data_IF_096137369690
#
_entry.id   IF_096137369690
#
_cell.length_a   1.000
_cell.length_b   1.000
_cell.length_c   1.000
_cell.angle_alpha   90.00
_cell.angle_beta   90.00
_cell.angle_gamma   90.00
#
_symmetry.space_group_name_H-M   'P 1'
#
loop_
_entity.id
_entity.type
_entity.pdbx_description
1 polymer ?
#
# COMPACT_ATOMS: atom_id res chain seq x y z
N UNK A 1 -9.52 82.92 -8.97
CA UNK A 1 -10.62 82.71 -10.18
C UNK A 1 -10.18 81.95 -10.93
N UNK A 2 -11.34 80.83 -11.01
CA UNK A 2 -11.60 79.99 -12.32
C UNK A 2 -10.55 78.44 -12.32
N UNK A 3 -11.36 77.39 -11.75
CA UNK A 3 -11.46 76.55 -12.73
C UNK A 3 -10.85 76.01 -14.46
N UNK A 4 -10.24 75.09 -14.42
CA UNK A 4 -10.66 73.50 -15.30
C UNK A 4 -10.10 72.17 -14.79
N UNK A 5 -10.85 71.17 -15.08
CA UNK A 5 -10.10 69.81 -14.81
C UNK A 5 -9.84 68.93 -16.75
N UNK A 6 -9.13 68.08 -16.27
CA UNK A 6 -9.34 66.88 -17.09
C UNK A 6 -8.46 66.17 -16.84
N UNK A 7 -8.79 64.28 -16.18
CA UNK A 7 -8.64 63.17 -16.65
C UNK A 7 -7.39 62.89 -17.68
N UNK A 8 -6.07 61.79 -16.81
CA UNK A 8 -5.37 60.72 -17.51
C UNK A 8 -4.52 60.08 -16.91
N UNK A 9 -5.56 58.74 -16.65
CA UNK A 9 -5.04 57.51 -17.26
C UNK A 9 -3.57 56.41 -15.78
N UNK A 10 -4.98 55.57 -15.63
CA UNK A 10 -4.59 54.50 -14.10
C UNK A 10 -3.89 53.49 -15.23
N UNK A 11 -2.87 53.37 -14.46
CA UNK A 11 -2.28 51.64 -14.92
C UNK A 11 -2.00 51.31 -13.30
N UNK A 12 -2.99 50.04 -13.04
CA UNK A 12 -2.82 49.27 -11.95
C UNK A 12 -1.75 48.58 -12.06
N UNK A 13 -0.79 48.22 -10.76
CA UNK A 13 0.74 47.48 -10.53
C UNK A 13 -0.04 46.30 -10.33
N UNK A 14 -0.06 45.18 -11.11
CA UNK A 14 -0.43 43.53 -10.78
C UNK A 14 0.73 43.25 -10.36
N UNK A 15 0.71 42.75 -9.03
CA UNK A 15 1.96 41.75 -8.35
C UNK A 15 2.03 40.10 -9.54
N UNK A 16 3.06 39.77 -9.15
CA UNK A 16 3.71 38.55 -9.88
C UNK A 16 2.64 37.40 -9.49
N UNK A 17 2.12 36.71 -9.86
CA UNK A 17 1.26 35.27 -10.37
C UNK A 17 2.89 34.45 -10.16
N UNK A 18 3.10 34.06 -9.13
CA UNK A 18 3.76 32.56 -8.85
C UNK A 18 3.15 31.62 -9.69
N UNK A 19 4.04 30.64 -10.72
CA UNK A 19 3.18 29.73 -11.25
C UNK A 19 3.01 28.57 -10.62
N UNK A 20 1.83 27.97 -10.38
CA UNK A 20 1.99 26.91 -9.22
C UNK A 20 2.52 25.48 -10.33
N UNK A 21 3.59 25.28 -9.41
CA UNK A 21 4.50 23.74 -10.15
C UNK A 21 3.35 22.70 -10.16
N UNK A 22 3.25 22.75 -11.92
CA UNK A 22 2.31 21.40 -12.00
C UNK A 22 3.34 20.61 -12.52
N UNK A 23 3.02 19.46 -10.92
CA UNK A 23 3.39 18.10 -11.35
C UNK A 23 3.22 17.05 -9.86
N UNK A 24 1.77 17.15 -9.27
CA UNK A 24 1.54 16.24 -8.61
C UNK A 24 -0.40 16.55 -8.72
N UNK A 25 -0.69 16.30 -9.65
CA UNK A 25 -2.11 15.89 -10.09
C UNK A 25 -2.40 14.59 -9.55
N UNK A 26 -3.24 14.48 -8.32
CA UNK A 26 -4.58 14.10 -8.10
C UNK A 26 -4.70 12.28 -8.67
N UNK A 27 -3.77 11.32 -8.72
CA UNK A 27 -4.11 10.13 -8.87
C UNK A 27 -5.02 9.64 -7.83
N UNK A 28 -5.13 9.96 -6.79
CA UNK A 28 -5.20 9.58 -5.32
C UNK A 28 -7.23 9.00 -5.49
N UNK A 29 -7.62 9.75 -6.17
CA UNK A 29 -9.16 10.11 -5.98
C UNK A 29 -10.21 8.71 -7.12
N UNK A 30 -9.38 7.95 -8.37
CA UNK A 30 -9.35 7.40 -9.05
C UNK A 30 -9.72 5.60 -8.14
N UNK A 31 -9.00 5.18 -7.84
CA UNK A 31 -8.76 4.07 -7.02
C UNK A 31 -9.76 3.61 -6.10
N UNK A 32 -10.29 2.49 -5.59
CA UNK A 32 -10.72 1.76 -4.21
C UNK A 32 -9.27 1.80 -3.23
N UNK A 33 -9.71 1.96 -2.25
CA UNK A 33 -8.65 1.58 -1.03
C UNK A 33 -8.03 0.02 -1.29
N UNK A 34 -8.67 -0.92 -1.98
CA UNK A 34 -7.88 -2.38 -2.45
C UNK A 34 -7.04 -1.92 -3.28
N UNK A 35 -7.65 -1.15 -4.75
CA UNK A 35 -6.80 -1.44 -6.05
C UNK A 35 -5.45 0.14 -5.62
N UNK A 36 -5.34 1.08 -4.29
CA UNK A 36 -4.67 2.16 -3.94
C UNK A 36 -3.65 0.72 -3.64
N UNK A 37 -3.89 0.22 -2.46
CA UNK A 37 -2.86 -1.12 -1.64
C UNK A 37 -1.55 -2.04 -3.35
N UNK A 38 -2.53 -2.39 -3.95
CA UNK A 38 -1.99 -2.68 -4.82
C UNK A 38 -0.89 -2.32 -5.85
N UNK A 39 -1.13 -1.21 -5.54
CA UNK A 39 -0.40 0.03 -6.55
C UNK A 39 1.12 0.18 -5.79
N UNK A 40 1.27 -0.53 -4.87
CA UNK A 40 2.95 -0.69 -4.00
C UNK A 40 3.33 -1.92 -4.92
N UNK A 41 2.30 -2.77 -5.39
CA UNK A 41 2.57 -4.03 -6.15
C UNK A 41 3.29 -3.61 -7.62
N UNK A 42 2.49 -2.90 -8.35
CA UNK A 42 2.65 -2.93 -9.24
C UNK A 42 3.72 -2.23 -10.35
N UNK A 43 3.40 -2.47 -11.27
CA UNK A 43 5.26 -2.17 -12.34
C UNK A 43 4.51 -0.22 -12.73
N UNK A 44 5.45 0.27 -12.48
CA UNK A 44 5.00 1.88 -13.37
C UNK A 44 3.98 2.23 -12.18
N UNK A 45 3.65 2.33 -10.83
CA UNK A 45 2.59 2.62 -10.17
C UNK A 45 2.01 4.35 -10.86
N UNK A 46 2.98 5.10 -11.04
CA UNK A 46 2.84 6.34 -12.08
C UNK A 46 1.88 6.11 -13.24
N UNK A 47 2.19 5.09 -13.60
CA UNK A 47 1.28 5.36 -15.11
C UNK A 47 0.19 5.39 -14.69
N UNK A 48 -0.51 5.73 -16.16
CA UNK A 48 -1.99 5.79 -16.61
C UNK A 48 -2.54 5.03 -16.23
N UNK A 49 -1.62 3.38 -16.45
CA UNK A 49 -2.35 2.12 -16.76
C UNK A 49 -1.19 1.38 -16.30
N UNK A 50 -1.19 1.61 -14.77
CA UNK A 50 -0.46 0.39 -13.79
C UNK A 50 -0.56 -0.93 -13.91
N UNK A 51 0.02 -1.90 -13.92
CA UNK A 51 0.11 -3.39 -14.33
C UNK A 51 0.76 -4.16 -12.98
N UNK A 52 0.07 -5.41 -12.20
CA UNK A 52 0.63 -5.88 -11.64
C UNK A 52 1.11 -7.27 -12.64
N UNK A 53 2.47 -7.38 -12.43
CA UNK A 53 3.57 -8.25 -12.83
C UNK A 53 3.73 -9.44 -11.90
N UNK A 54 4.22 -10.72 -12.22
CA UNK A 54 4.51 -11.38 -10.73
C UNK A 54 5.79 -11.05 -10.66
N UNK A 55 6.80 -10.51 -11.27
CA UNK A 55 7.96 -10.43 -10.71
C UNK A 55 7.85 -8.71 -10.26
N UNK A 56 6.91 -7.47 -10.80
CA UNK A 56 6.47 -6.71 -9.94
C UNK A 56 5.51 -6.64 -8.31
N UNK A 57 4.99 -8.14 -8.35
CA UNK A 57 4.74 -8.43 -7.13
C UNK A 57 5.93 -8.99 -6.41
N UNK A 58 6.67 -9.41 -6.33
CA UNK A 58 7.89 -10.02 -5.62
C UNK A 58 8.09 -9.13 -5.28
N UNK A 59 9.07 -8.40 -6.25
CA UNK A 59 9.79 -6.91 -5.98
C UNK A 59 9.01 -6.55 -4.78
N UNK A 60 7.70 -5.73 -4.96
CA UNK A 60 6.99 -4.96 -3.62
C UNK A 60 6.84 -5.93 -2.59
N UNK A 61 6.67 -7.40 -2.16
CA UNK A 61 6.84 -7.95 -1.45
C UNK A 61 8.13 -8.09 -0.38
N UNK A 62 8.95 -8.09 -1.54
CA UNK A 62 10.37 -8.29 -0.77
C UNK A 62 10.93 -6.80 -0.04
N UNK A 63 10.25 -5.57 -1.10
CA UNK A 63 10.32 -4.19 -0.02
C UNK A 63 9.65 -4.33 1.23
N UNK A 64 8.37 -4.73 0.97
CA UNK A 64 7.64 -5.08 2.43
C UNK A 64 8.67 -5.86 3.62
N UNK A 65 9.53 -6.08 3.56
CA UNK A 65 10.89 -7.19 4.25
C UNK A 65 10.41 -9.34 4.02
N UNK A 66 9.81 -9.16 3.28
CA UNK A 66 9.29 -10.55 3.59
C UNK A 66 10.47 -11.75 3.09
N UNK A 67 10.54 -12.71 3.81
CA UNK A 67 11.09 -13.39 2.87
C UNK A 67 10.74 -14.38 0.89
N UNK A 68 11.67 -14.72 0.37
CA UNK A 68 11.24 -15.11 -1.16
C UNK A 68 9.76 -15.99 -1.18
N UNK A 69 10.11 -17.30 -0.27
CA UNK A 69 9.31 -18.01 -0.55
C UNK A 69 7.64 -17.43 -0.21
N UNK A 70 7.59 -16.54 0.27
CA UNK A 70 6.38 -15.92 1.01
C UNK A 70 5.49 -14.91 -0.01
N UNK A 71 7.14 -14.15 -0.41
CA UNK A 71 6.85 -13.54 -2.01
C UNK A 71 6.68 -13.31 -3.22
N UNK A 72 7.46 -15.03 -3.58
CA UNK A 72 6.54 -15.74 -4.44
C UNK A 72 5.38 -16.25 -4.31
N UNK A 73 4.90 -16.63 -3.48
CA UNK A 73 3.93 -17.30 -3.11
C UNK A 73 2.04 -16.45 -3.14
N UNK A 74 3.01 -15.61 -2.76
CA UNK A 74 1.98 -14.09 -2.71
C UNK A 74 1.65 -13.38 -4.30
N UNK A 75 3.03 -13.23 -5.29
CA UNK A 75 2.72 -12.84 -6.58
C UNK A 75 2.19 -13.66 -7.34
N UNK A 76 1.77 -15.11 -6.87
CA UNK A 76 1.64 -16.25 -7.53
C UNK A 76 0.13 -16.16 -7.32
N UNK A 77 -0.74 -15.81 -5.90
CA UNK A 77 -1.86 -15.96 -5.63
C UNK A 77 -2.70 -14.77 -6.27
N UNK A 78 -2.11 -14.18 -6.33
CA UNK A 78 -2.54 -12.53 -6.28
C UNK A 78 -3.84 -12.87 -8.26
N UNK A 79 -3.21 -12.90 -9.28
CA UNK A 79 -3.28 -13.64 -10.52
C UNK A 79 -4.76 -14.72 -10.21
N UNK A 80 -4.43 -15.53 -9.45
CA UNK A 80 -4.67 -16.85 -9.82
C UNK A 80 -6.76 -16.66 -8.98
N UNK A 81 -6.49 -15.61 -8.05
CA UNK A 81 -7.44 -14.87 -7.21
C UNK A 81 -8.23 -14.04 -8.77
N UNK A 82 -7.74 -13.49 -8.72
CA UNK A 82 -8.60 -12.73 -10.02
C UNK A 82 -8.24 -12.77 -11.40
N UNK A 83 -8.07 -13.80 -12.41
CA UNK A 83 -7.82 -13.92 -13.46
C UNK A 83 -8.46 -15.55 -13.97
N UNK A 84 -9.09 -15.68 -14.82
CA UNK A 84 -9.64 -16.92 -15.20
C UNK A 84 -8.52 -17.77 -15.87
N UNK A 85 -8.42 -19.13 -15.37
CA UNK A 85 -8.24 -19.89 -16.34
C UNK A 85 -8.46 -19.65 -17.89
N UNK A 86 -7.24 -19.51 -18.59
CA UNK A 86 -5.86 -19.95 -18.38
C UNK A 86 -4.52 -18.68 -18.34
N UNK A 87 -5.06 -17.59 -18.29
CA UNK A 87 -4.98 -16.20 -17.98
C UNK A 87 -3.74 -15.98 -17.09
N UNK A 88 -3.40 -16.85 -16.18
CA UNK A 88 -2.86 -16.17 -14.55
C UNK A 88 -2.12 -15.80 -14.88
N UNK A 89 -0.80 -15.94 -15.82
CA UNK A 89 0.39 -15.35 -16.39
C UNK A 89 0.01 -14.01 -16.24
N UNK A 90 -0.69 -13.38 -16.58
CA UNK A 90 -0.80 -12.34 -17.90
C UNK A 90 -0.84 -11.03 -16.83
N UNK A 91 -0.11 -10.03 -17.22
CA UNK A 91 -0.41 -9.01 -16.26
C UNK A 91 -1.85 -8.61 -16.16
N UNK A 92 -1.91 -7.93 -15.28
CA UNK A 92 -3.15 -7.88 -14.30
C UNK A 92 -3.42 -6.27 -14.61
N UNK A 93 -4.15 -5.53 -15.02
CA UNK A 93 -4.44 -4.17 -15.31
C UNK A 93 -4.85 -3.69 -13.61
N UNK A 94 -4.33 -3.10 -13.02
CA UNK A 94 -5.28 -2.66 -11.43
C UNK A 94 -7.01 -2.20 -11.54
N UNK A 95 -6.61 -1.28 -12.69
CA UNK A 95 -8.05 -0.86 -12.96
C UNK A 95 -9.38 -2.07 -13.68
N UNK A 96 -8.86 -3.12 -13.73
CA UNK A 96 -9.75 -4.27 -14.12
C UNK A 96 -10.48 -5.07 -12.86
N UNK A 97 -9.60 -5.03 -11.87
CA UNK A 97 -10.52 -5.54 -10.49
C UNK A 97 -11.42 -5.25 -9.96
N UNK A 98 -12.33 -5.21 -10.15
CA UNK A 98 -14.11 -5.18 -9.64
C UNK A 98 -14.01 -4.33 -8.11
N UNK A 99 -14.79 -3.38 -8.04
CA UNK A 99 -14.84 -2.76 -6.89
C UNK A 99 -15.64 -3.74 -6.28
N UNK A 100 -16.36 -4.38 -6.26
CA UNK A 100 -17.18 -5.35 -5.43
C UNK A 100 -16.02 -6.09 -5.04
N UNK A 101 -15.15 -6.02 -5.51
CA UNK A 101 -13.89 -7.12 -5.20
C UNK A 101 -12.61 -6.13 -3.78
N UNK A 102 -13.84 -5.29 -3.40
CA UNK A 102 -13.22 -4.34 -2.59
C UNK A 102 -12.87 -4.93 -1.26
N UNK A 103 -11.71 -5.85 -1.23
CA UNK A 103 -11.30 -6.39 -0.50
C UNK A 103 -10.86 -6.04 0.89
N UNK A 104 -11.28 -7.06 2.20
CA UNK A 104 -10.95 -6.30 3.69
C UNK A 104 -10.35 -4.99 3.73
N UNK A 105 -10.25 -4.41 3.47
CA UNK A 105 -9.45 -3.16 4.11
C UNK A 105 -10.87 -2.66 5.30
N UNK A 106 -11.38 -3.31 5.67
CA UNK A 106 -12.31 -2.95 7.58
C UNK A 106 -13.23 -1.50 7.19
N UNK A 107 -13.23 -0.89 6.18
CA UNK A 107 -13.89 0.49 5.16
C UNK A 107 -14.69 0.55 6.05
N UNK A 108 -15.95 -0.13 6.63
CA UNK A 108 -16.89 0.18 7.28
C UNK A 108 -16.59 -0.44 9.09
N UNK A 109 -15.49 -0.49 9.16
CA UNK A 109 -15.23 -1.11 10.70
C UNK A 109 -15.07 0.31 11.53
N UNK A 110 -15.70 0.30 12.80
CA UNK A 110 -15.34 1.49 13.43
C UNK A 110 -14.13 1.50 14.08
N UNK A 111 -13.42 2.45 14.19
CA UNK A 111 -12.30 2.23 15.26
C UNK A 111 -12.17 3.07 16.62
N UNK A 112 -12.04 2.29 17.82
CA UNK A 112 -13.05 3.00 19.16
C UNK A 112 -11.37 2.47 20.40
N UNK A 113 -10.63 1.87 19.41
CA UNK A 113 -9.22 1.44 20.35
C UNK A 113 -8.25 1.92 19.88
N UNK A 114 -6.91 2.29 20.77
CA UNK A 114 -5.65 2.76 19.96
C UNK A 114 -4.93 2.06 19.78
N UNK A 115 -4.98 0.71 19.68
CA UNK A 115 -3.97 -0.66 19.37
C UNK A 115 -5.33 -2.08 19.28
N UNK A 116 -4.57 -2.30 18.34
CA UNK A 116 -5.61 -3.87 18.23
C UNK A 116 -4.90 -5.03 18.07
N UNK A 117 -5.10 -6.13 19.02
CA UNK A 117 -4.64 -7.62 18.81
C UNK A 117 -5.33 -8.23 17.24
N UNK A 118 -4.82 -9.26 17.18
CA UNK A 118 -4.75 -10.10 15.94
C UNK A 118 -6.88 -10.03 15.79
N UNK A 119 -6.83 -10.51 16.89
CA UNK A 119 -8.14 -11.22 17.27
C UNK A 119 -9.68 -9.92 17.07
N UNK A 120 -8.55 -8.92 17.62
CA UNK A 120 -9.77 -7.14 17.59
C UNK A 120 -9.88 -7.35 16.16
N UNK A 121 -8.80 -7.26 15.32
CA UNK A 121 -8.65 -6.96 13.61
C UNK A 121 -9.64 -8.18 12.92
N UNK A 122 -9.50 -9.06 13.35
CA UNK A 122 -10.54 -10.23 12.93
C UNK A 122 -12.10 -10.05 13.05
N UNK A 123 -12.59 -9.68 14.34
CA UNK A 123 -13.77 -9.23 15.13
C UNK A 123 -14.46 -7.65 14.35
N UNK A 124 -13.42 -6.86 13.43
CA UNK A 124 -13.76 -5.76 13.04
C UNK A 124 -14.35 -6.20 11.95
N UNK A 125 -13.85 -7.50 11.07
CA UNK A 125 -13.96 -8.10 9.82
C UNK A 125 -15.71 -8.33 10.04
N UNK A 126 -16.54 -7.12 9.30
CA UNK A 126 -18.00 -7.80 8.99
C UNK A 126 -18.01 -8.03 7.71
N UNK A 127 -19.05 -9.46 6.96
CA UNK A 127 -18.79 -9.39 5.48
C UNK A 127 -20.47 -9.05 5.39
N UNK A 128 -20.94 -7.61 5.13
CA UNK A 128 -22.47 -7.36 4.74
C UNK A 128 -22.80 -8.75 3.82
N UNK A 129 -22.02 -8.96 2.89
CA UNK A 129 -22.85 -9.96 2.07
C UNK A 129 -22.37 -11.77 1.98
N UNK A 130 -23.23 -12.17 2.18
CA UNK A 130 -22.59 -13.80 1.86
C UNK A 130 -21.96 -13.94 0.73
N UNK A 131 -20.38 -14.45 1.55
CA UNK A 131 -19.42 -15.17 0.18
C UNK A 131 -19.32 -16.17 0.52
N UNK A 132 -19.45 -16.68 -0.81
CA UNK A 132 -18.51 -18.05 -0.87
C UNK A 132 -17.26 -18.52 0.07
N UNK A 133 -17.57 -19.54 0.15
CA UNK A 133 -15.86 -20.02 1.06
C UNK A 133 -14.48 -19.77 0.94
N UNK A 134 -14.32 -19.36 -0.53
CA UNK A 134 -13.03 -19.73 -1.27
C UNK A 134 -12.85 -17.26 -0.82
N UNK A 135 -13.96 -17.20 -1.35
CA UNK A 135 -13.91 -15.35 -0.97
C UNK A 135 -13.38 -15.12 0.23
N UNK A 136 -14.31 -15.81 1.44
CA UNK A 136 -14.00 -15.87 2.71
C UNK A 136 -12.32 -15.97 3.38
N UNK A 137 -12.11 -17.30 3.28
CA UNK A 137 -10.49 -17.14 2.69
C UNK A 137 -9.58 -16.23 2.29
N UNK A 138 -10.19 -15.88 1.12
CA UNK A 138 -8.89 -14.67 0.65
C UNK A 138 -8.92 -13.68 1.88
N UNK A 139 -10.36 -13.05 2.10
CA UNK A 139 -10.61 -12.30 2.69
C UNK A 139 -9.96 -12.60 4.28
N UNK A 140 -9.53 -13.61 5.20
CA UNK A 140 -8.98 -13.75 5.97
C UNK A 140 -7.70 -13.64 5.91
N UNK A 141 -7.14 -14.27 4.94
CA UNK A 141 -5.59 -14.33 3.79
C UNK A 141 -5.11 -12.83 3.81
N UNK A 142 -5.79 -12.00 3.76
CA UNK A 142 -5.70 -10.15 3.55
C UNK A 142 -5.70 -9.73 4.98
N UNK A 143 -6.61 -10.01 6.16
CA UNK A 143 -6.39 -9.82 7.12
C UNK A 143 -5.27 -10.17 8.01
N UNK A 144 -5.01 -11.80 8.12
CA UNK A 144 -3.91 -11.96 8.59
C UNK A 144 -2.60 -11.30 7.99
N UNK A 145 -2.41 -11.08 6.71
CA UNK A 145 -1.36 -10.52 6.09
C UNK A 145 -1.30 -9.65 6.76
N UNK A 146 -2.24 -8.66 6.74
CA UNK A 146 -1.62 -7.44 7.21
C UNK A 146 -1.63 -6.88 8.63
N UNK A 147 -1.96 -7.90 9.71
CA UNK A 147 -1.72 -7.93 11.25
C UNK A 147 -0.37 -8.91 10.90
N UNK A 148 -0.01 -9.65 10.21
CA UNK A 148 1.30 -10.09 10.54
C UNK A 148 2.34 -9.45 10.34
N UNK A 149 1.93 -8.08 9.04
CA UNK A 149 3.02 -7.39 8.56
C UNK A 149 2.95 -5.75 9.49
N UNK A 150 1.75 -5.40 9.98
CA UNK A 150 1.60 -4.54 10.45
C UNK A 150 1.64 -4.08 12.08
N UNK A 151 1.62 -5.67 12.39
CA UNK A 151 1.64 -5.59 14.37
C UNK A 151 3.10 -5.79 14.53
N UNK A 152 3.17 -4.98 15.37
CA UNK A 152 4.40 -4.24 16.53
C UNK A 152 4.83 -5.92 17.00
N UNK A 153 6.58 -6.14 16.65
CA UNK A 153 6.47 -7.49 17.02
C UNK A 153 7.02 -8.05 18.70
N UNK A 154 7.12 -7.06 19.71
CA UNK A 154 7.03 -6.91 20.52
C UNK A 154 5.45 -7.71 21.20
N UNK A 155 5.01 -6.18 20.98
CA UNK A 155 3.63 -6.52 21.44
C UNK A 155 2.43 -7.43 20.97
N UNK A 156 2.32 -7.73 19.35
CA UNK A 156 1.77 -8.27 19.09
C UNK A 156 0.38 -7.20 18.56
N UNK A 157 0.53 -6.73 18.42
CA UNK A 157 -0.59 -5.17 18.04
C UNK A 157 -0.31 -4.41 17.05
N UNK A 158 -1.83 -3.79 16.32
CA UNK A 158 -1.64 -3.15 15.09
C UNK A 158 -1.76 -2.03 15.73
N UNK A 159 -1.21 -0.53 15.66
CA UNK A 159 -1.87 1.04 15.97
C UNK A 159 -2.65 1.07 15.19
N UNK A 160 -3.61 2.07 15.50
CA UNK A 160 -4.82 2.93 15.51
C UNK A 160 -4.68 3.13 13.95
N UNK A 161 -3.22 3.68 14.05
CA UNK A 161 -2.90 4.49 12.54
C UNK A 161 -2.55 3.67 11.58
N UNK A 162 -2.42 2.08 11.87
CA UNK A 162 -1.99 1.60 11.00
C UNK A 162 -3.13 0.66 9.98
N UNK A 163 -4.07 0.96 11.21
CA UNK A 163 -5.53 0.24 10.59
C UNK A 163 -5.98 1.33 9.88
N UNK A 164 -5.77 2.80 10.02
CA UNK A 164 -6.57 4.12 9.09
C UNK A 164 -5.67 3.91 7.91
N UNK A 165 -4.71 3.43 7.74
CA UNK A 165 -4.00 3.13 6.51
C UNK A 165 -4.23 2.33 5.54
N UNK A 166 -4.55 0.76 6.40
CA UNK A 166 -4.98 0.19 5.82
C UNK A 166 -6.73 0.04 5.28
N UNK A 167 -7.49 1.07 5.83
CA UNK A 167 -8.38 1.35 5.88
C UNK A 167 -8.81 2.11 4.15
N UNK A 168 -7.75 2.93 4.11
CA UNK A 168 -6.91 3.68 3.44
C UNK A 168 -6.72 2.92 1.89
N UNK A 169 -5.96 2.09 1.90
CA UNK A 169 -5.18 1.02 1.01
C UNK A 169 -3.82 1.76 1.26
N UNK A 170 -3.33 2.68 2.13
CA UNK A 170 -1.87 3.04 2.17
C UNK A 170 -1.20 3.06 3.09
N UNK A 171 -0.84 1.36 3.77
CA UNK A 171 -0.21 1.20 4.86
C UNK A 171 0.74 0.44 4.76
N UNK A 172 1.09 0.16 3.16
CA UNK A 172 2.31 -0.56 2.82
C UNK A 172 3.60 0.75 3.20
N UNK A 173 3.66 1.67 2.64
CA UNK A 173 4.97 3.00 2.56
C UNK A 173 5.25 3.08 4.30
N UNK A 174 4.15 3.23 5.42
CA UNK A 174 4.19 3.22 6.72
C UNK A 174 5.15 1.89 7.19
N UNK A 175 5.04 1.05 6.38
CA UNK A 175 5.61 -0.06 7.20
C UNK A 175 6.94 -0.45 6.55
N UNK A 176 7.13 -0.09 5.25
CA UNK A 176 8.46 -0.02 4.50
C UNK A 176 9.49 0.64 5.24
N UNK A 177 9.15 2.21 5.20
CA UNK A 177 10.18 2.78 6.28
C UNK A 177 9.91 1.98 7.58
N UNK A 178 8.99 1.68 8.52
CA UNK A 178 9.73 0.98 9.64
C UNK A 178 10.81 -0.19 9.56
N UNK A 179 10.11 -0.74 8.03
CA UNK A 179 11.73 -1.58 7.95
C UNK A 179 12.69 -1.63 7.51
N UNK A 180 12.87 -0.24 7.14
CA UNK A 180 14.10 0.22 6.09
C UNK A 180 15.99 -0.38 6.85
N UNK A 181 15.66 -0.08 8.15
CA UNK A 181 16.69 0.05 8.82
C UNK A 181 16.27 -1.35 9.35
N UNK A 182 18.21 -1.64 9.73
CA UNK A 182 18.62 -2.94 10.34
C UNK A 182 18.96 -2.82 12.17
N UNK A 183 19.27 -1.14 12.05
CA UNK A 183 19.98 -0.88 13.51
C UNK A 183 18.61 -0.85 14.84
N UNK A 184 19.62 -1.62 16.10
CA UNK A 184 18.54 -2.24 16.83
C UNK A 184 17.86 -0.88 17.33
N UNK A 185 16.41 -1.16 17.50
CA UNK A 185 15.58 0.22 17.95
C UNK A 185 14.95 1.13 17.04
N UNK A 186 15.33 0.45 15.82
CA UNK A 186 15.13 1.71 14.25
C UNK A 186 14.54 0.83 13.70
N UNK A 187 14.61 -0.31 13.21
CA UNK A 187 14.06 -1.49 12.49
C UNK A 187 13.06 -2.16 12.66
N UNK A 188 12.26 -2.45 12.09
CA UNK A 188 10.81 -3.25 12.62
C UNK A 188 11.26 -4.43 12.06
N UNK A 189 12.26 -5.38 11.80
CA UNK A 189 12.75 -6.76 10.71
C UNK A 189 11.39 -7.56 11.32
N UNK A 190 10.51 -8.23 10.60
CA UNK A 190 9.75 -9.09 10.71
C UNK A 190 10.35 -10.51 11.63
N UNK A 191 9.74 -11.45 12.12
CA UNK A 191 10.16 -12.57 13.27
C UNK A 191 9.82 -13.68 11.39
N UNK A 192 10.86 -14.26 11.40
CA UNK A 192 10.33 -15.58 10.35
C UNK A 192 9.17 -16.14 10.58
N UNK A 193 8.45 -16.49 11.82
CA UNK A 193 7.25 -17.09 11.64
C UNK A 193 5.85 -15.57 10.93
N UNK A 194 6.03 -15.15 11.02
CA UNK A 194 5.63 -14.02 10.29
C UNK A 194 5.91 -13.42 8.83
N UNK A 195 6.94 -14.48 8.31
CA UNK A 195 7.49 -14.28 6.99
C UNK A 195 8.30 -13.42 7.15
N UNK A 196 9.05 -13.13 8.14
CA UNK A 196 10.61 -12.21 7.77
C UNK A 196 11.70 -13.14 7.31
N UNK A 197 13.04 -12.65 6.82
CA UNK A 197 14.03 -13.29 6.53
C UNK A 197 14.70 -14.31 8.12
N UNK A 198 15.61 -15.32 7.90
CA UNK A 198 16.36 -16.08 9.17
C UNK A 198 17.38 -15.28 9.44
N UNK A 199 18.52 -14.72 7.93
CA UNK A 199 19.50 -13.88 8.02
C UNK A 199 19.42 -12.66 7.23
N UNK A 200 19.15 -11.68 7.84
CA UNK A 200 18.66 -9.86 7.31
C UNK A 200 20.23 -9.51 6.33
N UNK A 201 21.17 -10.23 6.55
CA UNK A 201 22.09 -8.95 6.15
C UNK A 201 22.07 -10.29 4.51
N UNK A 202 21.95 -11.78 4.17
CA UNK A 202 22.28 -12.59 3.25
C UNK A 202 21.12 -12.40 2.46
N UNK A 203 20.00 -12.12 3.01
CA UNK A 203 18.25 -11.74 2.39
C UNK A 203 18.71 -10.44 1.62
N UNK A 204 19.20 -9.38 2.83
CA UNK A 204 19.42 -7.79 1.84
C UNK A 204 20.17 -8.06 0.75
N UNK A 205 21.48 -8.68 0.44
CA UNK A 205 22.27 -8.99 -0.24
C UNK A 205 21.82 -9.65 -1.76
N UNK A 206 20.87 -10.59 -0.80
CA UNK A 206 20.26 -11.54 -1.96
C UNK A 206 19.00 -10.97 -3.06
N UNK A 207 18.35 -10.15 -2.16
CA UNK A 207 17.02 -9.63 -3.00
C UNK A 207 17.86 -9.04 -4.00
N UNK A 208 18.11 -7.40 -3.41
CA UNK A 208 19.23 -6.52 -3.74
C UNK A 208 19.66 -6.83 -5.67
N UNK A 209 20.74 -7.90 -4.66
CA UNK A 209 21.61 -8.80 -6.12
C UNK A 209 20.47 -8.94 -7.14
N UNK A 210 19.37 -9.90 -6.96
CA UNK A 210 18.58 -10.37 -8.15
C UNK A 210 17.14 -9.56 -8.72
N UNK A 211 17.03 -8.93 -7.64
CA UNK A 211 15.40 -8.02 -7.57
C UNK A 211 15.60 -6.69 -7.71
N UNK A 212 16.82 -6.06 -7.43
CA UNK A 212 16.99 -4.73 -7.08
C UNK A 212 16.51 -4.09 -5.80
N UNK A 213 16.13 -4.63 -5.04
CA UNK A 213 15.18 -4.40 -4.24
C UNK A 213 16.34 -3.59 -2.83
N UNK A 214 16.01 -2.86 -2.17
CA UNK A 214 16.88 -2.45 -1.33
C UNK A 214 16.27 -2.53 0.17
N UNK A 215 17.10 -3.54 0.90
CA UNK A 215 15.72 -3.69 2.39
C UNK A 215 16.92 -3.86 3.52
N UNK A 216 16.58 -3.43 4.95
CA UNK A 216 17.53 -3.42 5.72
C UNK A 216 18.99 -2.70 5.74
N UNK A 217 18.66 -1.25 5.51
CA UNK A 217 20.24 -0.45 5.15
C UNK A 217 20.56 0.11 6.74
N UNK A 218 21.66 -0.20 6.99
CA UNK A 218 22.30 0.23 8.10
C UNK A 218 22.20 1.84 8.32
#
# INVERSE_FOLDING_TARGET
>A
MIRDRSKGRNVNSTPDHAKPSSKQTNMTTTYTPYQRHLLHFAQSPNSPSPKLTIISAVRGSLELGLNLPIAVSLALALPLIHSPFPYYLRPLPIKSISEKEGRTQLSSARLIQSSYSMTDIFSLYQSEVPRGWFDWAVDQGHILSFWAMAADVKTGRVDVDDVKRFQNGNWTDSIVKRRQSRMPGKGDVLPFYRGGPIIVGLHSWFVGRLFGVRVYEP
#
